data_IF_891714973227
#
_entry.id   IF_891714973227
#
_cell.length_a   1.000
_cell.length_b   1.000
_cell.length_c   1.000
_cell.angle_alpha   90.00
_cell.angle_beta   90.00
_cell.angle_gamma   90.00
#
_symmetry.space_group_name_H-M   'P 1'
#
loop_
_entity.id
_entity.type
_entity.pdbx_description
1 polymer ?
#
# COMPACT_ATOMS: atom_id res chain seq x y z
N UNK A 1 18.55 -18.48 5.09
CA UNK A 1 17.77 -18.90 4.32
C UNK A 1 16.40 -17.55 4.04
N UNK A 2 16.53 -16.47 3.00
CA UNK A 2 15.78 -15.55 2.89
C UNK A 2 14.56 -16.79 1.96
N UNK A 3 13.28 -16.05 2.40
CA UNK A 3 12.19 -16.79 1.52
C UNK A 3 12.36 -15.91 0.00
N UNK A 4 12.35 -16.96 -1.16
CA UNK A 4 12.43 -16.16 -2.52
C UNK A 4 10.84 -15.67 -2.82
N UNK A 5 10.08 -15.84 -2.11
CA UNK A 5 8.26 -15.88 -2.54
C UNK A 5 8.04 -14.11 -2.16
N UNK A 6 8.66 -14.14 -1.49
CA UNK A 6 8.57 -12.32 -0.91
C UNK A 6 9.99 -11.53 -0.28
N UNK A 7 9.74 -10.48 -0.48
CA UNK A 7 10.65 -8.93 0.12
C UNK A 7 9.96 -8.33 0.47
N UNK A 8 10.88 -7.67 1.45
CA UNK A 8 10.52 -5.78 1.97
C UNK A 8 10.93 -4.91 1.14
N UNK A 9 9.88 -4.32 0.69
CA UNK A 9 10.15 -3.04 0.19
C UNK A 9 10.17 -1.90 0.97
N UNK A 10 9.49 -1.75 1.97
CA UNK A 10 9.36 -0.65 3.01
C UNK A 10 9.82 -1.71 4.45
N UNK A 11 10.42 -1.12 5.35
CA UNK A 11 10.23 -1.23 6.99
C UNK A 11 9.60 -0.02 7.83
N UNK A 12 8.45 0.04 8.15
CA UNK A 12 8.04 1.45 9.22
C UNK A 12 9.05 1.07 10.75
N UNK A 13 9.42 0.07 10.70
CA UNK A 13 9.92 -0.26 12.85
C UNK A 13 10.67 0.77 13.34
N UNK A 14 11.85 1.90 12.80
CA UNK A 14 12.32 2.80 13.27
C UNK A 14 11.38 3.57 13.92
N UNK A 15 9.69 3.83 13.17
CA UNK A 15 8.69 4.73 13.63
C UNK A 15 7.78 3.85 14.82
N UNK A 16 7.97 2.51 15.05
CA UNK A 16 7.13 1.69 15.54
C UNK A 16 5.84 1.68 14.63
N UNK A 17 5.80 1.64 13.66
CA UNK A 17 4.62 1.93 12.32
C UNK A 17 4.02 3.72 12.31
N UNK A 18 4.04 3.78 11.41
CA UNK A 18 3.51 5.18 10.90
C UNK A 18 1.62 5.23 11.00
N UNK A 19 1.62 6.22 11.47
CA UNK A 19 -0.09 6.87 11.44
C UNK A 19 0.02 7.18 10.34
N UNK A 20 -1.85 7.45 10.20
CA UNK A 20 -2.58 8.31 8.70
C UNK A 20 -1.48 9.58 8.70
N UNK A 21 -1.41 10.11 9.22
CA UNK A 21 -0.69 11.81 9.41
C UNK A 21 0.17 11.88 8.77
N UNK A 22 1.43 10.68 8.99
CA UNK A 22 2.37 10.59 9.20
C UNK A 22 2.86 10.32 7.82
N UNK A 23 2.48 9.70 6.77
CA UNK A 23 1.83 9.29 5.53
C UNK A 23 1.63 10.16 4.77
N UNK A 24 2.27 10.67 3.32
CA UNK A 24 1.16 11.13 2.44
C UNK A 24 1.83 10.48 0.73
N UNK A 25 0.62 11.00 0.17
CA UNK A 25 0.78 10.50 -1.46
C UNK A 25 1.12 11.53 -2.54
N UNK A 26 1.68 11.18 -3.14
CA UNK A 26 1.97 12.07 -4.59
C UNK A 26 1.35 11.29 -5.74
N UNK A 27 0.61 11.81 -6.45
CA UNK A 27 -0.18 11.60 -7.53
C UNK A 27 -0.07 11.68 -8.92
N UNK A 28 0.30 11.16 -9.67
CA UNK A 28 0.61 11.54 -11.05
C UNK A 28 0.42 10.50 -12.38
N UNK A 29 -0.15 10.55 -13.47
CA UNK A 29 -0.33 9.62 -14.18
C UNK A 29 1.31 9.07 -15.24
N UNK A 30 1.83 10.06 -14.53
CA UNK A 30 4.16 9.14 -14.63
C UNK A 30 4.06 8.19 -13.74
N UNK A 31 3.49 8.14 -12.66
CA UNK A 31 3.35 6.98 -11.95
C UNK A 31 2.76 5.79 -12.83
N UNK A 32 1.99 5.68 -13.64
CA UNK A 32 1.37 4.83 -14.47
C UNK A 32 2.34 3.72 -15.19
N UNK A 33 1.82 2.31 -15.15
CA UNK A 33 2.55 1.55 -15.95
C UNK A 33 2.40 2.30 -16.94
N UNK A 34 4.17 1.84 -18.12
CA UNK A 34 4.84 1.94 -19.25
C UNK A 34 4.13 1.14 -20.67
N UNK A 35 3.91 1.51 -21.37
CA UNK A 35 2.78 0.29 -22.48
C UNK A 35 3.49 1.08 -23.59
N UNK A 36 3.04 0.08 -24.39
CA UNK A 36 3.17 0.07 -25.95
C UNK A 36 1.97 -0.84 -27.06
N UNK A 37 1.71 -0.41 -28.14
CA UNK A 37 0.51 -1.23 -28.57
C UNK A 37 0.55 -2.58 -28.47
N UNK A 38 1.76 -3.54 -28.54
CA UNK A 38 1.87 -4.74 -28.59
C UNK A 38 1.31 -5.49 -27.32
N UNK A 39 1.65 -4.99 -25.92
CA UNK A 39 1.26 -4.91 -24.59
C UNK A 39 -0.04 -4.54 -24.54
N UNK A 40 -0.62 -3.70 -25.01
CA UNK A 40 -2.33 -2.89 -24.76
C UNK A 40 -2.89 -3.93 -25.59
N UNK A 41 -2.50 -4.78 -26.82
CA UNK A 41 -3.31 -5.54 -27.52
C UNK A 41 -3.18 -7.36 -26.89
N UNK A 42 -2.59 -7.59 -26.13
CA UNK A 42 -2.17 -8.69 -25.45
C UNK A 42 -2.95 -8.96 -24.37
N UNK A 43 -3.35 -7.65 -23.73
CA UNK A 43 -4.33 -7.24 -22.74
C UNK A 43 -5.09 -7.21 -23.00
N UNK A 44 -5.59 -6.65 -23.86
CA UNK A 44 -6.78 -6.93 -24.69
C UNK A 44 -7.73 -8.15 -25.29
N UNK A 45 -6.60 -8.85 -25.87
CA UNK A 45 -7.12 -10.17 -25.85
C UNK A 45 -6.99 -11.43 -24.87
N UNK A 46 -5.91 -11.00 -23.63
CA UNK A 46 -6.63 -11.87 -22.38
C UNK A 46 -7.49 -11.84 -21.81
N UNK A 47 -8.15 -10.01 -21.96
CA UNK A 47 -9.21 -9.83 -21.10
C UNK A 47 -10.74 -9.98 -21.83
N UNK A 48 -10.64 -10.17 -23.78
CA UNK A 48 -11.42 -10.81 -24.35
C UNK A 48 -12.08 -12.31 -23.96
N UNK A 49 -10.83 -12.75 -24.19
CA UNK A 49 -10.75 -14.06 -23.95
C UNK A 49 -10.99 -15.04 -22.20
N UNK A 50 -11.24 -13.79 -21.16
CA UNK A 50 -11.26 -13.71 -19.55
C UNK A 50 -13.06 -13.85 -20.14
N UNK A 51 -13.40 -12.29 -20.33
CA UNK A 51 -15.06 -11.95 -20.64
C UNK A 51 -15.82 -13.16 -21.17
N UNK A 52 -14.94 -13.56 -22.35
CA UNK A 52 -16.11 -14.97 -22.79
C UNK A 52 -16.08 -15.90 -22.59
N UNK A 53 -15.40 -16.72 -20.85
CA UNK A 53 -15.62 -17.46 -20.50
C UNK A 53 -16.24 -17.44 -18.72
N UNK A 54 -16.25 -15.71 -18.34
CA UNK A 54 -16.42 -15.78 -17.01
C UNK A 54 -17.55 -14.40 -17.05
N UNK A 55 -18.55 -14.19 -18.30
CA UNK A 55 -19.28 -13.00 -18.39
C UNK A 55 -19.57 -11.77 -17.78
N UNK A 56 -19.52 -12.36 -15.68
CA UNK A 56 -19.67 -11.79 -14.93
C UNK A 56 -18.96 -10.67 -14.36
N UNK A 57 -17.74 -11.45 -14.63
CA UNK A 57 -16.49 -10.36 -14.47
C UNK A 57 -16.32 -8.99 -14.74
N UNK A 58 -16.33 -8.02 -14.01
CA UNK A 58 -15.74 -6.52 -14.33
C UNK A 58 -14.72 -6.30 -14.22
N UNK A 59 -14.14 -5.02 -15.00
CA UNK A 59 -12.70 -4.41 -14.74
C UNK A 59 -13.21 -3.67 -13.36
N UNK A 60 -11.79 -3.27 -12.39
CA UNK A 60 -12.13 -2.66 -11.49
C UNK A 60 -10.83 -1.47 -11.33
N UNK A 61 -10.71 -0.28 -11.37
CA UNK A 61 -9.41 0.35 -11.45
C UNK A 61 -8.83 0.31 -10.14
N UNK A 62 -7.68 0.70 -10.24
CA UNK A 62 -6.70 0.33 -8.47
C UNK A 62 -5.48 1.25 -8.50
N UNK A 63 -5.07 1.72 -7.69
CA UNK A 63 -3.91 2.51 -7.09
C UNK A 63 -2.61 1.58 -7.79
N UNK A 64 -1.79 1.92 -8.41
CA UNK A 64 -0.29 1.60 -9.12
C UNK A 64 0.35 2.25 -8.36
N UNK A 65 1.35 1.54 -6.72
CA UNK A 65 2.57 1.48 -6.24
C UNK A 65 4.26 1.52 -7.11
N UNK A 66 4.42 3.38 -7.27
CA UNK A 66 5.40 3.25 -8.50
C UNK A 66 6.80 3.14 -7.51
N UNK A 67 6.87 4.18 -6.15
CA UNK A 67 7.94 4.36 -5.60
C UNK A 67 7.39 5.33 -4.01
N UNK A 68 8.52 4.92 -3.33
CA UNK A 68 8.29 6.07 -2.23
C UNK A 68 9.51 6.86 -1.57
N UNK A 69 9.55 7.74 -0.92
CA UNK A 69 10.90 8.51 -0.01
C UNK A 69 10.72 8.37 1.40
N UNK A 70 11.27 8.26 1.61
CA UNK A 70 11.50 8.72 3.84
C UNK A 70 12.00 10.24 3.71
N UNK A 71 11.63 10.63 4.38
CA UNK A 71 11.52 12.01 5.29
C UNK A 71 12.95 11.80 6.07
N UNK A 72 14.10 12.52 5.85
CA UNK A 72 15.62 11.94 6.51
C UNK A 72 15.17 12.14 8.46
N UNK A 73 14.85 12.01 9.38
CA UNK A 73 15.03 12.39 10.58
C UNK A 73 15.89 13.76 11.08
N UNK A 74 15.17 14.68 11.18
CA UNK A 74 15.87 16.30 11.82
C UNK A 74 15.93 15.88 12.84
N UNK A 75 17.41 15.09 13.37
CA UNK A 75 18.15 15.23 14.83
C UNK A 75 18.73 13.47 14.51
N UNK A 76 20.12 13.41 13.51
CA UNK A 76 20.39 11.95 14.30
C UNK A 76 22.18 12.86 14.00
N UNK A 77 22.39 13.32 15.38
CA UNK A 77 23.86 13.80 15.61
C UNK A 77 24.35 12.55 16.29
N UNK A 78 24.67 11.24 15.30
CA UNK A 78 26.31 10.46 15.59
C UNK A 78 26.14 8.72 14.35
N UNK A 79 27.26 9.69 13.44
CA UNK A 79 28.32 9.17 12.44
C UNK A 79 27.90 7.10 12.60
N UNK A 80 27.92 7.46 11.31
CA UNK A 80 28.14 5.48 10.39
C UNK A 80 26.57 5.37 10.01
N UNK A 81 25.92 4.97 8.17
CA UNK A 81 26.90 4.28 7.45
C UNK A 81 26.46 4.65 6.29
N UNK A 82 27.08 4.89 5.85
CA UNK A 82 27.70 4.87 4.15
C UNK A 82 27.24 3.60 3.72
N UNK A 83 26.18 2.88 3.29
CA UNK A 83 26.28 1.85 2.45
C UNK A 83 24.46 1.24 1.80
N UNK A 84 23.75 2.59 2.03
CA UNK A 84 22.27 2.28 1.34
C UNK A 84 22.16 3.27 0.35
N UNK A 85 22.98 3.61 -1.05
CA UNK A 85 22.78 4.58 -1.83
C UNK A 85 24.09 4.46 -3.34
N UNK A 86 24.17 2.55 -3.97
CA UNK A 86 24.69 2.65 -4.88
C UNK A 86 23.75 1.66 -5.50
N UNK A 87 22.62 2.19 -6.14
CA UNK A 87 22.30 1.78 -7.71
C UNK A 87 21.28 2.51 -8.03
N UNK A 88 21.16 4.18 -8.14
CA UNK A 88 20.25 4.41 -9.53
C UNK A 88 21.89 5.42 -9.95
N UNK A 89 22.28 5.15 -11.10
CA UNK A 89 23.36 6.34 -12.03
C UNK A 89 22.25 6.95 -12.73
N UNK A 90 22.33 8.16 -12.07
CA UNK A 90 21.58 9.46 -12.98
C UNK A 90 22.73 9.77 -14.23
N UNK A 91 22.37 9.56 -15.61
CA UNK A 91 23.46 10.11 -16.39
C UNK A 91 22.68 11.46 -16.92
N UNK A 92 23.22 12.88 -16.41
CA UNK A 92 22.44 13.84 -17.10
C UNK A 92 23.23 14.26 -18.39
N UNK A 93 22.67 14.00 -19.43
CA UNK A 93 23.64 14.74 -20.87
C UNK A 93 23.58 15.76 -20.66
N UNK A 94 24.57 16.20 -21.44
CA UNK A 94 24.92 18.11 -21.26
C UNK A 94 24.47 18.98 -22.40
N UNK A 95 23.73 19.76 -21.87
CA UNK A 95 23.64 20.96 -23.08
C UNK A 95 24.30 22.19 -22.58
N UNK A 96 25.55 22.60 -23.41
CA UNK A 96 25.82 24.26 -22.77
C UNK A 96 25.26 24.78 -23.47
N UNK A 97 25.03 26.02 -22.84
CA UNK A 97 25.82 27.64 -23.02
C UNK A 97 25.06 28.57 -22.54
N UNK A 98 25.73 29.28 -22.22
CA UNK A 98 25.85 31.27 -21.75
C UNK A 98 24.66 32.05 -21.69
N UNK A 99 24.41 32.88 -20.76
CA UNK A 99 25.58 34.00 -20.42
C UNK A 99 25.41 34.71 -19.34
N UNK A 100 25.42 35.42 -18.42
CA UNK A 100 25.77 36.73 -17.33
C UNK A 100 24.53 36.91 -16.58
N UNK A 101 24.46 37.06 -15.57
CA UNK A 101 25.15 38.31 -14.96
C UNK A 101 25.30 38.50 -13.25
N UNK A 102 25.40 38.98 -12.89
CA UNK A 102 26.04 39.60 -11.37
C UNK A 102 24.70 40.12 -10.59
N UNK A 103 24.42 39.99 -9.34
CA UNK A 103 25.15 40.95 -8.50
C UNK A 103 25.41 40.34 -6.96
N UNK A 104 26.54 41.35 -6.34
CA UNK A 104 26.84 40.97 -5.20
C UNK A 104 25.91 41.74 -3.79
N UNK A 105 26.38 40.50 -2.69
CA UNK A 105 26.87 41.23 -1.41
C UNK A 105 26.68 42.36 -0.84
N UNK A 106 26.02 42.19 0.86
CA UNK A 106 26.34 42.57 2.10
C UNK A 106 26.12 42.55 2.96
N UNK A 107 26.67 41.83 4.50
CA UNK A 107 26.66 41.27 5.47
C UNK A 107 25.89 42.32 6.58
N UNK A 108 25.23 41.93 7.66
CA UNK A 108 25.59 42.22 9.01
C UNK A 108 25.59 43.46 9.27
N UNK A 109 24.41 43.57 10.29
CA UNK A 109 25.05 44.29 11.61
C UNK A 109 23.77 43.80 12.88
N UNK A 110 24.24 43.54 14.12
CA UNK A 110 24.01 43.27 15.42
C UNK A 110 22.98 44.57 16.12
N UNK A 111 22.04 44.45 17.04
CA UNK A 111 21.95 45.52 18.43
C UNK A 111 20.83 44.84 19.19
N UNK A 112 21.07 44.60 20.16
CA UNK A 112 20.19 44.21 21.30
C UNK A 112 18.97 44.73 22.18
N UNK A 113 18.33 44.06 22.68
CA UNK A 113 17.98 44.43 23.90
C UNK A 113 16.32 45.25 23.91
N UNK A 114 15.03 44.78 24.29
CA UNK A 114 14.47 44.53 25.31
C UNK A 114 13.33 44.04 25.48
N UNK A 115 12.92 43.24 27.13
CA UNK A 115 11.88 42.05 27.33
C UNK A 115 10.89 42.77 27.28
N UNK A 116 9.87 41.39 27.05
CA UNK A 116 8.64 41.42 27.05
C UNK A 116 7.76 40.35 27.59
N UNK A 117 7.45 39.54 29.23
CA UNK A 117 7.05 38.43 29.23
C UNK A 117 5.51 38.55 29.07
N UNK A 118 5.21 37.84 28.09
CA UNK A 118 3.97 37.29 27.81
C UNK A 118 3.96 35.77 27.77
N UNK A 119 3.55 35.38 29.02
CA UNK A 119 2.83 33.87 29.38
C UNK A 119 1.99 33.61 27.89
N UNK A 120 1.96 32.91 27.02
CA UNK A 120 1.01 32.15 26.58
C UNK A 120 0.87 30.82 26.03
N UNK A 121 0.27 30.51 27.25
CA UNK A 121 -0.09 28.76 27.18
C UNK A 121 -0.07 28.26 25.48
N UNK A 122 0.64 28.09 25.16
CA UNK A 122 0.06 26.85 23.18
C UNK A 122 1.13 25.70 23.92
N UNK A 123 -0.53 25.20 24.16
CA UNK A 123 -0.24 23.45 23.55
C UNK A 123 0.28 23.40 21.90
N UNK A 124 1.67 23.24 21.78
CA UNK A 124 1.91 23.15 20.72
C UNK A 124 1.59 21.15 20.43
N UNK A 125 0.22 21.05 19.69
CA UNK A 125 0.07 20.23 18.79
C UNK A 125 1.06 20.06 18.31
N UNK A 126 1.59 18.63 18.48
CA UNK A 126 2.49 18.32 17.69
C UNK A 126 1.67 17.64 16.54
N UNK A 127 2.20 18.87 15.18
CA UNK A 127 1.79 18.09 14.33
C UNK A 127 2.95 16.97 13.99
N UNK A 128 2.33 16.10 14.00
CA UNK A 128 2.91 14.72 13.05
C UNK A 128 3.51 14.92 12.08
N UNK A 129 4.89 15.07 11.60
CA UNK A 129 5.83 15.40 10.76
C UNK A 129 5.34 14.21 9.38
N UNK A 130 5.20 14.87 8.65
CA UNK A 130 5.03 13.78 7.39
C UNK A 130 6.75 12.48 7.54
N UNK A 131 6.63 11.49 7.33
CA UNK A 131 7.54 10.51 7.53
C UNK A 131 7.82 9.97 5.80
N UNK A 132 6.65 9.43 5.32
CA UNK A 132 6.40 8.63 4.40
C UNK A 132 5.83 9.31 2.78
N UNK A 133 6.18 9.38 2.41
CA UNK A 133 5.57 9.95 0.46
C UNK A 133 5.51 8.84 0.02
N UNK A 134 4.38 8.33 -0.83
CA UNK A 134 4.32 7.54 -1.42
C UNK A 134 4.00 8.04 -2.83
N UNK A 135 4.66 7.58 -3.97
CA UNK A 135 4.47 7.61 -5.17
C UNK A 135 3.16 7.24 -5.89
N UNK A 136 2.00 7.07 -6.20
CA UNK A 136 1.00 6.62 -6.58
C UNK A 136 0.62 6.87 -8.01
N UNK A 137 0.29 5.88 -8.86
CA UNK A 137 -0.34 5.72 -10.03
C UNK A 137 -1.64 5.34 -10.16
N UNK A 138 -2.22 5.26 -10.97
CA UNK A 138 -3.82 4.24 -11.10
C UNK A 138 -2.84 2.95 -12.38
N UNK A 139 -4.14 2.00 -11.86
CA UNK A 139 -3.80 0.71 -12.73
C UNK A 139 -5.20 0.20 -12.86
N UNK A 140 -5.68 -1.25 -12.97
CA UNK A 140 -7.12 -1.67 -13.17
C UNK A 140 -6.32 -3.28 -12.78
N UNK A 141 -7.75 -4.13 -12.65
CA UNK A 141 -7.97 -5.57 -12.76
C UNK A 141 -7.72 -6.32 -14.13
N UNK A 142 -8.01 -5.20 -15.04
CA UNK A 142 -7.85 -5.91 -16.51
C UNK A 142 -6.31 -5.88 -16.60
N UNK A 143 -5.34 -4.48 -16.13
CA UNK A 143 -4.06 -4.47 -16.51
C UNK A 143 -3.31 -5.66 -15.88
N UNK A 144 -3.41 -6.00 -14.51
CA UNK A 144 -3.11 -6.83 -13.68
C UNK A 144 -3.31 -8.29 -14.15
N UNK A 145 -4.10 -8.95 -14.36
CA UNK A 145 -4.64 -10.01 -15.49
C UNK A 145 -3.96 -9.85 -16.94
N UNK A 146 -3.28 -8.77 -17.72
CA UNK A 146 -2.73 -8.99 -18.54
C UNK A 146 -0.83 -9.03 -18.55
N UNK A 147 -0.95 -8.59 -17.07
CA UNK A 147 0.65 -8.42 -17.06
C UNK A 147 1.47 -9.26 -15.71
N UNK A 148 1.52 -8.81 -14.40
CA UNK A 148 1.74 -9.65 -13.58
C UNK A 148 0.70 -10.89 -12.88
N UNK A 149 -0.57 -11.54 -13.61
CA UNK A 149 -1.01 -12.69 -13.53
C UNK A 149 -0.88 -13.60 -14.96
N UNK A 150 -0.23 -12.77 -16.11
CA UNK A 150 0.03 -13.21 -17.51
C UNK A 150 1.06 -14.14 -16.90
N UNK A 151 1.33 -15.56 -18.19
CA UNK A 151 2.18 -16.14 -18.64
C UNK A 151 3.20 -15.47 -19.31
N UNK A 152 3.25 -14.04 -19.33
CA UNK A 152 4.30 -13.41 -20.13
C UNK A 152 5.26 -12.43 -19.20
N UNK A 153 4.43 -12.30 -17.76
CA UNK A 153 4.91 -11.37 -16.79
C UNK A 153 6.56 -11.37 -16.76
N UNK A 154 7.26 -12.65 -16.45
CA UNK A 154 8.44 -12.72 -16.62
C UNK A 154 9.29 -12.15 -17.97
N UNK A 155 8.72 -12.01 -19.26
CA UNK A 155 9.45 -11.57 -20.38
C UNK A 155 9.01 -9.98 -20.28
N UNK A 156 8.05 -9.61 -19.71
CA UNK A 156 7.84 -8.44 -19.48
C UNK A 156 8.57 -7.61 -17.63
N UNK A 157 8.67 -8.32 -17.37
CA UNK A 157 10.31 -7.49 -16.36
C UNK A 157 11.36 -8.04 -16.94
N UNK A 158 11.96 -8.73 -18.04
CA UNK A 158 13.18 -8.18 -18.71
C UNK A 158 13.02 -7.17 -19.52
N UNK A 159 11.86 -7.14 -20.25
CA UNK A 159 11.86 -6.21 -21.60
C UNK A 159 11.67 -5.14 -20.41
N UNK A 160 11.00 -4.42 -19.30
CA UNK A 160 10.91 -3.25 -18.29
C UNK A 160 12.43 -2.83 -18.21
N UNK A 161 13.17 -3.60 -17.26
CA UNK A 161 14.84 -3.75 -17.45
C UNK A 161 15.71 -3.12 -18.74
N UNK A 162 15.21 -3.56 -19.79
CA UNK A 162 16.52 -3.38 -20.97
C UNK A 162 15.98 -1.98 -21.49
N UNK A 163 14.42 -1.52 -21.28
CA UNK A 163 13.76 -0.57 -22.06
C UNK A 163 13.30 0.68 -21.23
N UNK A 164 13.60 -0.06 -19.81
CA UNK A 164 13.53 1.25 -18.92
C UNK A 164 14.07 1.56 -17.94
N UNK A 165 14.95 0.50 -17.67
CA UNK A 165 16.05 0.41 -16.42
C UNK A 165 15.01 -0.07 -15.03
N UNK A 166 13.96 -0.48 -15.02
CA UNK A 166 13.23 -1.03 -14.61
C UNK A 166 12.25 -2.20 -14.43
N UNK A 167 12.69 -3.59 -14.01
CA UNK A 167 12.02 -4.34 -14.99
C UNK A 167 9.93 -4.34 -14.49
N UNK A 168 9.86 -3.63 -13.12
CA UNK A 168 8.08 -3.08 -13.24
C UNK A 168 7.70 -2.68 -13.50
N UNK A 169 8.14 -1.56 -14.66
CA UNK A 169 7.94 -0.20 -15.13
C UNK A 169 6.58 -1.01 -16.32
N UNK A 170 6.69 -2.22 -16.75
CA UNK A 170 5.63 -2.87 -17.58
C UNK A 170 4.45 -3.48 -17.06
N UNK A 171 4.79 -3.66 -15.74
CA UNK A 171 3.58 -4.17 -15.05
C UNK A 171 2.87 -3.17 -14.32
N UNK A 172 1.32 -4.09 -14.10
CA UNK A 172 0.41 -3.09 -13.35
C UNK A 172 0.86 -2.59 -12.19
N UNK A 173 1.44 -3.57 -11.61
CA UNK A 173 1.53 -3.47 -10.23
C UNK A 173 0.52 -2.93 -9.10
N UNK A 174 -0.68 -3.24 -8.87
CA UNK A 174 -1.71 -3.07 -7.90
C UNK A 174 -1.69 -2.99 -6.64
N UNK A 175 -1.55 -2.03 -5.71
CA UNK A 175 -1.08 -1.90 -4.61
C UNK A 175 -2.36 -2.57 -3.86
N UNK A 176 -2.01 -3.18 -3.06
CA UNK A 176 -2.87 -4.61 -1.78
C UNK A 176 -2.89 -3.42 -0.73
N UNK A 177 -3.82 -4.22 -0.06
CA UNK A 177 -3.27 -3.40 2.01
C UNK A 177 -3.44 -4.64 2.66
N UNK A 178 -2.79 -5.48 3.24
CA UNK A 178 -3.05 -6.22 4.36
C UNK A 178 -2.94 -5.77 5.67
N UNK A 179 -3.24 -6.85 6.87
CA UNK A 179 -3.14 -6.27 8.40
C UNK A 179 -3.26 -7.30 9.35
N UNK A 180 -2.10 -7.36 9.95
CA UNK A 180 -2.16 -7.97 11.30
C UNK A 180 -3.15 -7.65 12.60
N UNK A 181 -4.05 -8.22 12.86
CA UNK A 181 -4.83 -8.17 13.67
C UNK A 181 -4.35 -8.67 15.41
N UNK A 182 -4.41 -8.20 16.17
CA UNK A 182 -4.14 -8.47 17.33
C UNK A 182 -5.19 -8.30 18.66
N UNK A 183 -5.50 -9.38 19.10
CA UNK A 183 -7.26 -9.29 20.32
C UNK A 183 -6.91 -8.94 21.14
N UNK A 184 -7.70 -8.31 22.44
CA UNK A 184 -7.42 -7.68 23.63
C UNK A 184 -6.44 -9.08 24.19
N UNK A 185 -6.68 -10.37 24.26
CA UNK A 185 -6.06 -11.67 24.47
C UNK A 185 -4.76 -11.74 23.92
N UNK A 186 -3.75 -10.84 23.17
CA UNK A 186 -3.03 -11.05 22.86
C UNK A 186 -2.72 -12.16 21.39
N UNK A 187 -3.95 -12.04 20.47
CA UNK A 187 -3.74 -13.10 20.06
C UNK A 187 -3.85 -12.49 18.11
N UNK A 188 -3.15 -13.45 17.88
CA UNK A 188 -3.09 -12.91 16.08
C UNK A 188 -4.14 -13.50 14.92
N UNK A 189 -4.92 -12.72 14.42
CA UNK A 189 -5.88 -13.38 13.38
C UNK A 189 -5.22 -13.92 12.60
N UNK A 190 -5.62 -15.37 11.95
CA UNK A 190 -5.59 -15.63 10.25
C UNK A 190 -6.74 -16.06 10.24
N UNK A 191 -6.47 -15.85 8.65
CA UNK A 191 -7.80 -16.44 7.90
C UNK A 191 -7.63 -17.37 7.20
N UNK A 192 -8.12 -18.78 6.41
CA UNK A 192 -8.06 -19.96 5.59
C UNK A 192 -8.58 -19.41 4.41
N UNK A 193 -8.27 -19.57 2.95
CA UNK A 193 -8.47 -18.96 1.95
C UNK A 193 -9.55 -20.20 1.42
N UNK A 194 -10.36 -20.11 0.67
CA UNK A 194 -11.40 -21.05 -0.07
C UNK A 194 -10.25 -22.16 -1.08
N UNK A 195 -10.51 -23.24 -0.95
CA UNK A 195 -9.55 -24.18 -1.81
C UNK A 195 -10.61 -23.65 -4.00
N UNK A 196 -11.51 -23.15 -3.94
CA UNK A 196 -11.95 -22.71 -4.71
C UNK A 196 -11.22 -21.48 -5.65
N UNK A 197 -10.33 -21.02 -4.99
CA UNK A 197 -10.26 -19.54 -5.28
C UNK A 197 -9.11 -19.47 -6.79
N UNK A 198 -8.77 -18.79 -7.28
CA UNK A 198 -7.70 -18.52 -8.34
C UNK A 198 -6.45 -18.48 -8.00
N UNK A 199 -6.10 -17.58 -6.81
CA UNK A 199 -4.93 -17.20 -6.46
C UNK A 199 -4.88 -17.53 -4.91
N UNK A 200 -3.61 -18.43 -4.23
CA UNK A 200 -2.88 -19.15 -3.24
C UNK A 200 -4.12 -20.30 -2.32
N UNK A 201 -4.90 -20.92 -3.45
CA UNK A 201 -5.68 -21.55 -2.79
C UNK A 201 -5.71 -22.09 -1.26
N UNK A 202 -6.19 -22.63 -0.95
CA UNK A 202 -6.20 -23.05 0.42
C UNK A 202 -5.36 -22.94 1.65
N UNK A 203 -4.62 -21.73 1.24
CA UNK A 203 -3.58 -21.24 2.17
C UNK A 203 -3.97 -20.62 3.35
N UNK A 204 -3.05 -20.40 4.13
CA UNK A 204 -3.64 -19.05 5.00
C UNK A 204 -3.62 -18.03 4.91
N UNK A 205 -4.10 -16.93 5.27
CA UNK A 205 -4.34 -15.06 4.95
C UNK A 205 -4.51 -14.15 6.10
N UNK A 206 -4.20 -13.28 5.72
CA UNK A 206 -4.57 -12.38 6.80
C UNK A 206 -5.34 -10.92 6.20
N UNK A 207 -6.45 -10.22 6.84
CA UNK A 207 -7.64 -9.70 6.59
C UNK A 207 -6.62 -9.04 5.48
N UNK A 208 -7.16 -8.31 4.60
CA UNK A 208 -6.85 -7.84 3.55
C UNK A 208 -7.85 -7.51 2.37
N UNK A 209 -7.27 -6.65 1.22
CA UNK A 209 -7.70 -6.43 0.23
C UNK A 209 -7.15 -5.27 -0.93
N UNK A 210 -7.92 -5.16 -2.18
CA UNK A 210 -7.27 -3.69 -3.03
C UNK A 210 -7.98 -2.52 -3.11
N UNK A 211 -7.13 -1.73 -2.44
CA UNK A 211 -8.32 -0.28 -2.43
C UNK A 211 -8.75 0.15 -3.81
N UNK A 212 -10.04 1.11 -3.71
CA UNK A 212 -10.52 1.27 -4.83
C UNK A 212 -10.24 2.72 -4.85
N UNK A 213 -9.92 3.35 -5.95
CA UNK A 213 -9.61 4.87 -6.21
C UNK A 213 -11.25 5.41 -6.45
N UNK A 214 -12.42 4.66 -6.64
CA UNK A 214 -13.62 4.89 -6.88
C UNK A 214 -14.60 5.36 -5.74
N UNK A 215 -13.78 4.46 -4.42
CA UNK A 215 -14.41 4.78 -2.90
C UNK A 215 -14.12 6.52 -2.25
N UNK A 216 -12.30 6.47 -3.22
CA UNK A 216 -12.23 8.06 -2.95
C UNK A 216 -13.19 9.14 -3.62
N UNK A 217 -13.60 8.93 -4.88
CA UNK A 217 -14.64 9.86 -5.67
C UNK A 217 -15.75 10.00 -5.01
N UNK A 218 -16.49 8.33 -4.50
CA UNK A 218 -17.80 8.71 -3.80
C UNK A 218 -17.58 8.96 -2.31
N UNK A 219 -16.64 9.39 -1.89
CA UNK A 219 -16.39 9.74 -0.66
C UNK A 219 -16.42 11.32 -0.68
N UNK A 220 -15.83 12.13 -1.96
CA UNK A 220 -16.17 13.14 -2.04
C UNK A 220 -17.29 13.65 -2.99
N UNK A 221 -18.11 12.56 -2.91
CA UNK A 221 -19.59 13.41 -3.53
C UNK A 221 -19.85 13.10 -5.05
N UNK A 222 -18.56 12.72 -5.65
CA UNK A 222 -18.41 12.47 -6.91
C UNK A 222 -19.05 11.25 -7.67
N UNK A 223 -19.99 11.33 -8.37
CA UNK A 223 -21.20 10.21 -8.75
C UNK A 223 -20.06 9.53 -9.84
N UNK A 224 -19.61 8.16 -10.14
CA UNK A 224 -19.16 7.50 -10.91
C UNK A 224 -19.53 6.30 -11.16
N UNK A 225 -20.08 6.69 -12.85
CA UNK A 225 -21.05 5.81 -13.50
C UNK A 225 -20.21 4.81 -14.36
N UNK A 226 -19.38 5.32 -14.84
CA UNK A 226 -18.26 4.15 -15.40
C UNK A 226 -16.50 4.63 -15.09
N UNK A 227 -15.88 3.47 -14.42
CA UNK A 227 -14.74 3.42 -13.86
C UNK A 227 -13.64 4.24 -14.61
N UNK A 228 -13.91 4.46 -16.10
CA UNK A 228 -12.83 4.58 -17.18
C UNK A 228 -12.56 5.99 -16.97
N UNK A 229 -13.64 6.64 -16.25
CA UNK A 229 -13.57 8.17 -15.77
C UNK A 229 -12.64 8.77 -14.65
N UNK A 230 -12.36 7.68 -13.92
CA UNK A 230 -11.40 7.77 -13.06
C UNK A 230 -9.91 8.49 -13.51
N UNK A 231 -9.82 9.92 -13.61
CA UNK A 231 -8.60 9.96 -13.68
C UNK A 231 -8.15 10.92 -12.34
N UNK A 232 -6.50 10.79 -12.30
CA UNK A 232 -5.68 11.55 -11.54
C UNK A 232 -6.24 12.89 -10.52
N UNK A 233 -6.74 13.70 -11.57
CA UNK A 233 -7.46 15.09 -11.10
C UNK A 233 -8.49 14.74 -10.27
N UNK A 234 -9.24 13.83 -10.22
CA UNK A 234 -10.53 13.61 -9.67
C UNK A 234 -9.89 12.97 -7.59
N UNK A 235 -8.48 12.74 -7.70
CA UNK A 235 -8.12 12.49 -6.63
C UNK A 235 -7.67 13.71 -5.72
N UNK A 236 -8.06 13.62 -4.50
CA UNK A 236 -7.23 14.34 -3.53
C UNK A 236 -6.36 13.16 -2.72
N UNK A 237 -4.97 13.87 -2.59
CA UNK A 237 -3.73 13.15 -1.74
C UNK A 237 -4.11 12.77 -0.28
N UNK A 238 -4.81 13.83 0.31
CA UNK A 238 -5.37 13.11 1.41
C UNK A 238 -6.29 12.14 1.21
N UNK A 239 -7.35 12.41 0.94
CA UNK A 239 -8.25 11.43 0.58
C UNK A 239 -7.77 9.97 0.03
N UNK A 240 -6.47 10.10 -0.39
CA UNK A 240 -6.47 8.39 -0.93
C UNK A 240 -5.47 7.94 0.02
N UNK A 241 -5.08 8.94 0.74
CA UNK A 241 -4.08 8.33 2.34
C UNK A 241 -5.23 7.77 3.41
N UNK A 242 -6.12 8.60 3.37
CA UNK A 242 -7.62 8.07 4.37
C UNK A 242 -8.07 7.22 3.51
N UNK A 243 -8.28 6.24 2.39
CA UNK A 243 -8.59 5.42 1.55
C UNK A 243 -7.77 4.11 1.91
N UNK A 244 -6.23 4.07 1.70
CA UNK A 244 -5.68 3.35 2.47
C UNK A 244 -5.54 2.84 3.55
N UNK A 245 -5.66 3.73 4.72
CA UNK A 245 -6.06 3.12 6.26
C UNK A 245 -7.85 3.32 6.37
N UNK A 246 -8.56 3.17 6.14
CA UNK A 246 -9.77 3.06 5.86
C UNK A 246 -10.28 1.70 4.91
N UNK A 247 -9.60 1.56 4.23
CA UNK A 247 -9.86 0.25 3.54
C UNK A 247 -9.26 -0.94 3.85
N UNK A 248 -8.69 -0.62 4.92
CA UNK A 248 -7.63 -2.01 5.93
C UNK A 248 -8.73 -2.06 6.96
N UNK A 249 -9.49 -1.30 7.60
CA UNK A 249 -10.30 -1.39 8.22
C UNK A 249 -11.94 -1.76 8.39
N UNK A 250 -12.32 -1.22 6.57
CA UNK A 250 -13.23 -1.82 6.26
C UNK A 250 -13.35 -3.52 5.92
N UNK A 251 -12.07 -4.17 5.08
CA UNK A 251 -11.72 -5.53 5.05
C UNK A 251 -11.82 -6.32 6.29
N UNK A 252 -10.73 -5.84 7.11
CA UNK A 252 -11.33 -6.27 8.69
C UNK A 252 -12.83 -6.48 9.13
N UNK A 253 -13.39 -5.25 9.03
CA UNK A 253 -15.15 -5.95 9.38
C UNK A 253 -15.63 -6.80 8.43
N UNK A 254 -15.28 -6.66 6.97
CA UNK A 254 -16.09 -7.74 6.22
C UNK A 254 -15.97 -9.04 6.09
N UNK A 255 -14.42 -9.17 6.15
CA UNK A 255 -14.26 -11.00 6.50
C UNK A 255 -14.59 -11.38 7.83
N UNK A 256 -13.91 -10.43 8.70
CA UNK A 256 -14.01 -11.23 10.04
C UNK A 256 -14.68 -10.42 11.13
N UNK A 257 -15.58 -10.45 10.57
CA UNK A 257 -17.05 -9.31 11.69
C UNK A 257 -16.72 -9.04 12.56
N UNK A 258 -15.37 -7.99 12.52
CA UNK A 258 -15.21 -7.26 13.81
C UNK A 258 -15.83 -5.93 13.78
N UNK A 259 -16.63 -5.65 14.42
CA UNK A 259 -17.23 -3.76 14.09
C UNK A 259 -15.88 -2.60 14.22
N UNK A 260 -16.02 -1.57 13.32
CA UNK A 260 -15.34 -0.47 13.46
C UNK A 260 -14.82 -0.03 14.95
N UNK A 261 -15.81 0.01 15.29
CA UNK A 261 -15.49 0.80 16.84
C UNK A 261 -15.04 0.30 17.68
N UNK A 262 -14.83 -1.30 17.23
CA UNK A 262 -13.82 -2.43 18.34
C UNK A 262 -12.30 -1.94 18.04
N UNK A 263 -11.84 -1.34 16.76
CA UNK A 263 -10.75 -1.88 16.21
C UNK A 263 -10.00 -0.31 16.82
N UNK A 264 -8.81 -0.36 16.68
CA UNK A 264 -7.79 0.19 17.19
C UNK A 264 -7.20 0.99 15.90
N UNK A 265 -6.49 2.46 15.81
CA UNK A 265 -6.10 3.18 14.41
C UNK A 265 -4.52 1.66 14.05
N UNK A 266 -5.05 2.00 12.53
CA UNK A 266 -4.04 1.15 11.75
C UNK A 266 -2.61 1.95 12.00
N UNK A 267 -1.59 1.21 11.79
CA UNK A 267 -0.21 1.66 11.71
C UNK A 267 0.12 0.88 10.29
N UNK A 268 0.84 1.62 9.59
CA UNK A 268 1.30 1.36 8.70
C UNK A 268 2.87 0.77 8.56
N UNK A 269 2.98 -0.65 9.05
CA UNK A 269 4.22 -1.37 9.25
C UNK A 269 5.29 -1.66 8.35
N UNK A 270 5.05 -1.64 7.12
CA UNK A 270 6.07 -1.86 6.01
C UNK A 270 5.12 -1.77 4.50
N UNK A 271 6.01 -2.19 3.57
CA UNK A 271 5.45 -2.71 2.26
C UNK A 271 6.57 -3.51 1.73
N UNK A 272 5.49 -5.09 1.70
CA UNK A 272 6.35 -6.24 1.09
C UNK A 272 5.54 -6.69 -0.16
N UNK A 273 6.44 -7.11 -1.15
CA UNK A 273 6.62 -7.68 -2.52
C UNK A 273 6.11 -8.84 -2.65
N UNK A 274 5.40 -9.41 -3.24
CA UNK A 274 4.74 -10.53 -3.60
C UNK A 274 5.10 -11.36 -5.06
N UNK A 275 6.37 -12.20 -5.02
CA UNK A 275 7.09 -12.71 -6.11
C UNK A 275 6.67 -14.18 -6.89
N UNK A 276 5.45 -14.14 -6.10
CA UNK A 276 4.94 -15.32 -7.22
C UNK A 276 3.80 -14.64 -7.93
N UNK A 277 3.55 -13.32 -8.17
CA UNK A 277 2.90 -12.58 -8.59
C UNK A 277 3.50 -11.35 -9.27
N UNK A 278 5.14 -11.42 -9.62
CA UNK A 278 5.81 -10.96 -10.47
C UNK A 278 6.21 -9.40 -9.60
N UNK A 279 6.08 -9.68 -8.14
CA UNK A 279 6.34 -8.55 -7.89
C UNK A 279 5.33 -7.48 -6.80
N UNK A 280 4.22 -7.48 -7.29
CA UNK A 280 2.42 -7.21 -6.68
C UNK A 280 3.29 -6.57 -5.09
N UNK A 281 2.78 -5.46 -4.76
CA UNK A 281 3.41 -4.48 -3.40
C UNK A 281 1.66 -4.57 -2.75
N UNK A 282 2.17 -4.61 -1.66
CA UNK A 282 0.87 -4.76 -0.50
C UNK A 282 1.49 -4.17 0.98
N UNK A 283 1.01 -2.76 0.72
CA UNK A 283 1.15 -2.21 2.20
C UNK A 283 0.46 -2.78 3.29
N UNK A 284 0.89 -3.38 4.45
CA UNK A 284 1.15 -3.91 5.48
C UNK A 284 0.79 -2.94 6.99
N UNK A 285 -0.28 -3.68 7.51
CA UNK A 285 -0.81 -2.49 8.88
C UNK A 285 -0.72 -3.86 9.67
N UNK A 286 -1.02 -3.04 10.79
CA UNK A 286 -0.22 -3.61 12.38
C UNK A 286 -2.18 -2.74 13.08
N UNK A 287 -2.84 -3.69 13.63
CA UNK A 287 -4.04 -3.12 14.66
C UNK A 287 -3.77 -4.21 15.53
N UNK A 288 -3.50 -3.10 16.99
CA UNK A 288 -3.36 -3.44 18.10
C UNK A 288 -4.65 -3.71 18.89
N UNK A 289 -5.18 -2.53 19.36
CA UNK A 289 -6.49 -2.27 20.28
C UNK A 289 -7.60 -2.82 19.47
N UNK A 290 -7.53 -4.17 19.60
CA UNK A 290 -8.96 -5.27 19.06
C UNK A 290 -9.70 -4.92 20.26
N UNK A 291 -11.00 -4.57 20.82
CA UNK A 291 -11.24 -4.62 21.77
C UNK A 291 -12.08 -5.96 22.08
N UNK A 292 -12.14 -6.94 21.46
CA UNK A 292 -12.99 -8.29 21.52
C UNK A 292 -11.92 -8.96 21.67
N UNK A 293 -11.92 -10.21 22.08
CA UNK A 293 -11.34 -11.47 22.42
C UNK A 293 -11.51 -12.23 21.17
N UNK A 294 -10.28 -13.19 21.28
CA UNK A 294 -10.18 -13.91 19.37
C UNK A 294 -11.50 -14.91 19.62
N UNK A 295 -12.06 -15.31 20.72
CA UNK A 295 -13.00 -16.11 20.81
C UNK A 295 -14.35 -15.92 19.46
N UNK A 296 -14.48 -14.70 20.15
CA UNK A 296 -15.84 -13.47 19.46
C UNK A 296 -15.42 -13.25 17.96
N UNK A 297 -14.17 -13.55 17.37
CA UNK A 297 -14.21 -13.26 15.94
C UNK A 297 -14.33 -14.33 15.12
N UNK A 298 -14.97 -14.08 14.00
CA UNK A 298 -15.89 -15.20 13.01
C UNK A 298 -15.62 -14.06 11.38
N UNK A 299 -14.93 -15.65 10.88
CA UNK A 299 -14.60 -15.21 9.62
C UNK A 299 -16.06 -14.83 8.74
N UNK A 300 -16.16 -14.41 7.50
CA UNK A 300 -16.99 -14.65 6.49
C UNK A 300 -16.19 -15.24 5.40
N UNK A 301 -16.91 -16.00 4.63
CA UNK A 301 -16.31 -16.51 3.11
C UNK A 301 -16.56 -15.56 2.63
N UNK A 302 -15.31 -15.16 1.98
CA UNK A 302 -14.76 -14.42 0.98
C UNK A 302 -13.11 -13.81 1.15
N UNK A 303 -12.74 -14.35 2.09
CA UNK A 303 -11.14 -13.92 2.85
C UNK A 303 -10.09 -13.18 1.43
N UNK A 304 -10.10 -12.49 1.20
CA UNK A 304 -8.69 -12.08 0.30
C UNK A 304 -7.68 -11.93 0.44
N UNK A 305 -6.09 -11.54 -0.67
CA UNK A 305 -5.03 -11.86 -0.11
C UNK A 305 -4.18 -10.99 0.54
N UNK A 306 -3.43 -11.17 1.66
CA UNK A 306 -2.29 -10.29 1.92
C UNK A 306 -1.02 -11.23 2.11
N UNK A 307 0.13 -10.61 2.30
CA UNK A 307 1.50 -11.32 2.61
C UNK A 307 1.42 -12.09 3.88
N UNK A 308 1.32 -12.98 4.52
CA UNK A 308 1.70 -13.84 5.52
C UNK A 308 3.05 -13.68 6.08
N UNK A 309 3.95 -14.43 4.90
CA UNK A 309 5.40 -14.70 5.72
C UNK A 309 6.01 -13.22 5.66
N UNK A 310 5.29 -12.45 5.00
CA UNK A 310 6.12 -10.80 4.94
C UNK A 310 5.51 -10.57 6.26
N UNK A 311 4.39 -10.46 6.48
CA UNK A 311 3.79 -9.81 8.16
C UNK A 311 4.51 -10.56 9.12
N UNK A 312 4.58 -11.84 9.21
CA UNK A 312 4.91 -12.69 10.06
C UNK A 312 6.25 -12.77 10.60
N UNK A 313 7.76 -11.70 9.11
CA UNK A 313 9.01 -11.30 9.57
C UNK A 313 8.76 -10.09 10.28
N UNK A 314 7.69 -9.08 10.01
CA UNK A 314 7.58 -8.03 10.30
C UNK A 314 7.34 -7.43 11.75
N UNK A 315 6.44 -8.69 12.00
CA UNK A 315 6.06 -8.88 13.39
C UNK A 315 7.19 -9.79 14.14
N UNK A 316 8.11 -10.51 14.33
CA UNK A 316 9.11 -11.27 14.81
C UNK A 316 10.34 -9.76 14.81
N UNK A 317 10.83 -8.98 14.27
CA UNK A 317 11.04 -7.81 13.66
C UNK A 317 10.79 -7.01 15.31
N UNK A 318 9.39 -7.15 15.04
CA UNK A 318 8.81 -6.51 16.42
C UNK A 318 9.43 -6.81 18.00
N UNK A 319 9.88 -7.79 18.27
CA UNK A 319 10.26 -8.38 19.15
C UNK A 319 9.39 -8.71 20.42
N UNK A 320 8.21 -8.74 19.46
CA UNK A 320 6.75 -9.21 20.45
C UNK A 320 6.66 -10.73 20.61
N UNK A 321 6.46 -11.59 21.85
CA UNK A 321 6.21 -12.46 21.84
C UNK A 321 4.87 -12.83 21.70
N UNK A 322 4.04 -13.72 20.52
CA UNK A 322 2.88 -14.12 20.27
C UNK A 322 2.43 -15.02 21.02
N UNK A 323 1.36 -15.44 22.22
CA UNK A 323 1.38 -16.47 22.86
C UNK A 323 0.27 -17.62 22.03
N UNK A 324 -0.49 -17.04 20.85
CA UNK A 324 -1.02 -18.31 20.63
C UNK A 324 -1.79 -17.37 18.93
N UNK A 325 -1.92 -18.10 18.17
CA UNK A 325 -2.43 -18.17 16.61
C UNK A 325 -3.91 -18.52 16.44
N UNK A 326 -4.58 -17.85 16.42
CA UNK A 326 -6.05 -17.85 15.53
C UNK A 326 -6.07 -18.41 14.59
N UNK A 327 -6.50 -19.28 13.71
CA UNK A 327 -6.81 -19.82 12.64
C UNK A 327 -8.54 -19.67 12.20
N UNK A 328 -8.71 -18.55 11.61
CA UNK A 328 -10.61 -18.50 11.09
C UNK A 328 -10.72 -19.45 9.48
N UNK A 329 -10.94 -20.27 9.23
CA UNK A 329 -11.75 -20.92 8.10
C UNK A 329 -12.88 -20.54 7.91
N UNK A 330 -13.08 -19.29 6.57
CA UNK A 330 -14.54 -19.23 6.15
C UNK A 330 -15.55 -20.39 5.40
N UNK A 331 -16.05 -20.76 6.16
CA UNK A 331 -16.84 -22.07 5.67
C UNK A 331 -17.17 -21.77 4.30
N UNK A 332 -16.81 -22.11 3.16
CA UNK A 332 -17.92 -21.94 1.95
C UNK A 332 -17.91 -23.74 1.55
N UNK A 333 -19.47 -24.15 2.40
CA UNK A 333 -20.09 -25.01 1.42
C UNK A 333 -21.79 -24.62 2.16
N UNK A 334 -22.54 -23.99 1.18
CA UNK A 334 -24.25 -24.07 1.44
C UNK A 334 -25.08 -23.26 2.69
N UNK A 335 -25.20 -21.45 2.35
CA UNK A 335 -26.14 -21.75 2.80
C UNK A 335 -26.97 -20.12 1.90
N UNK A 336 -27.57 -20.35 1.13
CA UNK A 336 -28.45 -19.19 0.54
C UNK A 336 -28.94 -18.17 1.56
N UNK A 337 -28.99 -16.64 1.36
CA UNK A 337 -30.06 -15.89 2.30
C UNK A 337 -29.54 -15.92 3.67
N UNK A 338 -29.91 -14.46 4.68
CA UNK A 338 -29.08 -14.51 5.67
C UNK A 338 -27.94 -14.28 6.34
N UNK A 339 -27.46 -12.98 6.72
CA UNK A 339 -27.89 -12.35 7.43
C UNK A 339 -27.09 -10.99 7.96
N UNK A 340 -27.69 -9.61 7.66
CA UNK A 340 -27.01 -9.23 8.53
C UNK A 340 -28.01 -9.36 10.35
N UNK A 341 -26.68 -9.56 10.54
CA UNK A 341 -26.91 -9.64 12.56
C UNK A 341 -26.64 -8.37 13.14
N UNK A 342 -27.86 -7.94 13.65
CA UNK A 342 -28.12 -6.87 14.70
C UNK A 342 -26.79 -6.29 14.96
#
# INVERSE_FOLDING_TARGET
MMDPEVSLLLHCGPWKGLRQPQVQVELSERYNRQTDPALQDHIERLWKERIAKEPWIFNGAKFRLHSFLLACPKNCNSVATDECNKNYKDNPAELNSKQGDAFSVFSTDDCSQKRGTVLASKRCQKQDECILLLRLGLTSYKDYLGTNWSGQAEELCRRGEVEFGDPLSLLAQPLGVGTIVCTVDEQIVFIRRSQKVAEASGLLDIPGGHPEPKVVCENLGVKICDEKIISMVMLSPAAVVSELFSSVCAEVRDEINIPLKFLGEPLLIGIALNHTSAGRPSAEFYIRDVELPAASVRCYPGARMGDIEGNLRLLKQSRQRFRRVVIHAGGNDARRRQSEVL
#
